data_IF_184355158109
#
_entry.id   IF_184355158109
#
_cell.length_a   1.000
_cell.length_b   1.000
_cell.length_c   1.000
_cell.angle_alpha   90.00
_cell.angle_beta   90.00
_cell.angle_gamma   90.00
#
_symmetry.space_group_name_H-M   'P 1'
#
loop_
_entity.id
_entity.type
_entity.pdbx_description
1 polymer ?
#
# COMPACT_ATOMS: atom_id res chain seq x y z
N UNK A 1 -8.23 -11.37 29.79
CA UNK A 1 -8.56 -10.92 28.40
C UNK A 1 -7.86 -11.91 27.51
N UNK A 2 -8.45 -12.03 26.47
CA UNK A 2 -7.66 -12.63 25.41
C UNK A 2 -7.30 -11.59 24.18
N UNK A 3 -6.12 -12.39 23.70
CA UNK A 3 -5.65 -11.20 22.12
C UNK A 3 -5.29 -12.20 21.72
N UNK A 4 -6.05 -11.49 20.18
CA UNK A 4 -5.69 -12.02 18.83
C UNK A 4 -4.88 -11.50 18.14
N UNK A 5 -3.89 -12.06 17.45
CA UNK A 5 -3.24 -10.89 16.25
C UNK A 5 -3.73 -12.00 15.01
N UNK A 6 -3.96 -10.87 14.01
CA UNK A 6 -3.94 -11.23 12.51
C UNK A 6 -2.94 -11.92 11.92
N UNK A 7 -3.38 -13.40 11.64
CA UNK A 7 -2.33 -14.39 10.50
C UNK A 7 -2.89 -14.43 9.02
N UNK A 8 -1.37 -14.06 8.52
CA UNK A 8 -1.59 -14.57 7.04
C UNK A 8 -0.43 -15.79 6.61
N UNK A 9 -0.25 -16.84 7.40
CA UNK A 9 0.79 -17.18 7.53
C UNK A 9 0.06 -18.13 6.63
N UNK A 10 -1.66 -18.19 6.15
CA UNK A 10 -2.17 -19.34 5.32
C UNK A 10 -1.63 -19.52 4.10
N UNK A 11 -1.00 -18.20 3.35
CA UNK A 11 -0.24 -17.67 1.96
C UNK A 11 1.12 -17.71 2.31
N UNK A 12 1.34 -18.82 0.97
CA UNK A 12 3.08 -19.12 0.91
C UNK A 12 3.70 -17.91 0.37
N UNK A 13 4.80 -17.12 1.09
CA UNK A 13 5.64 -15.99 0.83
C UNK A 13 4.81 -15.06 1.36
N UNK A 14 4.17 -14.48 2.20
CA UNK A 14 3.46 -13.11 3.24
C UNK A 14 4.22 -13.60 4.53
N UNK A 15 4.70 -12.27 5.06
CA UNK A 15 4.80 -12.69 6.49
C UNK A 15 3.56 -13.27 7.37
N UNK A 16 3.71 -13.71 8.29
CA UNK A 16 2.66 -14.05 9.23
C UNK A 16 1.58 -12.64 9.79
N UNK A 17 2.28 -11.65 9.96
CA UNK A 17 1.80 -10.33 10.51
C UNK A 17 2.69 -9.57 10.33
N UNK A 18 2.24 -8.10 10.11
CA UNK A 18 3.28 -7.16 10.06
C UNK A 18 3.41 -6.48 8.48
N UNK A 19 4.99 -6.69 7.87
CA UNK A 19 5.58 -6.21 6.70
C UNK A 19 4.89 -7.09 5.55
N UNK A 20 4.23 -6.24 4.54
CA UNK A 20 3.98 -6.87 3.19
C UNK A 20 4.71 -7.51 2.49
N UNK A 21 4.53 -8.39 1.61
CA UNK A 21 5.37 -8.94 0.79
C UNK A 21 6.70 -7.89 0.16
N UNK A 22 5.93 -6.60 -0.72
CA UNK A 22 6.57 -5.52 -1.24
C UNK A 22 7.67 -4.45 -0.29
N UNK A 23 7.14 -4.78 0.34
CA UNK A 23 8.12 -3.54 2.06
C UNK A 23 9.11 -4.99 2.51
N UNK A 24 8.77 -5.82 2.83
CA UNK A 24 10.20 -6.83 2.82
C UNK A 24 10.85 -7.49 2.00
N UNK A 25 10.52 -7.42 0.45
CA UNK A 25 11.43 -7.12 -0.33
C UNK A 25 12.15 -6.22 -0.53
N UNK A 26 11.78 -5.16 -0.40
CA UNK A 26 12.35 -4.05 -0.67
C UNK A 26 13.50 -3.56 0.35
N UNK A 27 13.35 -4.26 1.75
CA UNK A 27 14.23 -4.06 2.96
C UNK A 27 15.03 -4.95 2.57
N UNK A 28 14.69 -5.91 1.91
CA UNK A 28 15.84 -7.69 1.53
C UNK A 28 17.11 -6.16 0.89
N UNK A 29 16.66 -6.14 -0.06
CA UNK A 29 17.55 -5.12 -1.50
C UNK A 29 18.06 -4.56 -0.69
N UNK A 30 17.41 -3.65 -0.19
CA UNK A 30 18.55 -2.39 1.33
C UNK A 30 19.31 -3.09 2.09
N UNK A 31 19.31 -3.83 2.69
CA UNK A 31 20.45 -4.54 3.48
C UNK A 31 21.31 -5.48 2.25
N UNK A 32 21.54 -5.71 1.15
CA UNK A 32 22.01 -6.00 0.21
C UNK A 32 23.00 -5.16 -0.49
N UNK A 33 22.67 -3.96 -0.42
CA UNK A 33 22.80 -2.75 -1.26
C UNK A 33 23.67 -2.43 0.39
N UNK A 34 23.54 -2.17 1.03
CA UNK A 34 24.40 -1.51 1.94
C UNK A 34 25.79 -2.72 2.46
N UNK A 35 25.56 -3.99 2.30
CA UNK A 35 26.30 -5.19 2.84
C UNK A 35 27.08 -4.83 1.67
N UNK A 36 27.19 -4.55 0.15
CA UNK A 36 27.89 -4.39 -0.73
C UNK A 36 28.65 -3.81 -0.73
N UNK A 37 28.13 -2.07 -0.79
CA UNK A 37 28.75 -0.66 -1.00
C UNK A 37 28.87 0.07 0.08
N UNK A 38 28.53 -0.16 1.22
CA UNK A 38 28.76 0.46 2.44
C UNK A 38 27.69 1.88 2.56
N UNK A 39 27.95 2.43 3.39
CA UNK A 39 27.62 3.70 3.70
C UNK A 39 27.69 4.80 2.18
N UNK A 40 26.59 5.69 1.98
CA UNK A 40 26.42 6.76 1.55
C UNK A 40 25.56 6.73 0.42
N UNK A 41 24.09 5.56 0.53
CA UNK A 41 23.16 5.53 0.01
C UNK A 41 21.89 6.16 0.54
N UNK A 42 21.36 6.77 -0.93
CA UNK A 42 20.10 7.45 -1.01
C UNK A 42 18.88 6.52 -1.78
N UNK A 43 18.08 6.45 -0.45
CA UNK A 43 16.74 5.62 -1.16
C UNK A 43 15.53 6.91 -1.70
N UNK A 44 15.37 7.25 -2.36
CA UNK A 44 14.22 8.34 -3.49
C UNK A 44 12.99 7.20 -2.55
N UNK A 45 12.02 7.85 -1.89
CA UNK A 45 10.68 7.28 -1.94
C UNK A 45 9.85 8.24 -1.91
N UNK A 46 8.71 8.28 -2.06
CA UNK A 46 7.78 8.98 -1.80
C UNK A 46 6.90 8.99 -0.32
N UNK A 47 6.79 8.34 0.12
CA UNK A 47 7.19 8.43 1.84
C UNK A 47 8.65 7.53 2.25
N UNK A 48 9.92 8.63 2.78
CA UNK A 48 10.74 8.65 3.40
C UNK A 48 10.38 8.34 5.07
N UNK A 49 9.51 8.78 5.70
CA UNK A 49 9.36 8.58 6.91
C UNK A 49 9.21 6.85 7.32
N UNK A 50 8.06 6.55 6.43
CA UNK A 50 7.88 5.34 6.79
C UNK A 50 8.34 4.06 6.28
N UNK A 51 9.68 4.13 5.26
CA UNK A 51 10.26 3.81 4.88
C UNK A 51 11.21 3.29 6.01
N UNK A 52 11.40 4.21 6.95
CA UNK A 52 12.47 4.24 7.79
C UNK A 52 12.22 3.40 9.03
N UNK A 53 10.76 3.79 9.35
CA UNK A 53 10.14 3.07 10.55
C UNK A 53 9.67 1.31 10.43
N UNK A 54 9.77 0.80 8.91
CA UNK A 54 9.95 -0.72 8.86
C UNK A 54 11.50 -1.12 8.60
N UNK A 55 12.84 -0.29 8.78
CA UNK A 55 13.35 -0.92 8.99
C UNK A 55 14.67 -0.55 9.88
N UNK A 56 14.01 0.28 10.96
CA UNK A 56 14.58 1.18 12.07
C UNK A 56 15.30 -0.12 12.68
N UNK A 57 14.57 -1.10 13.02
CA UNK A 57 15.29 -2.32 14.16
C UNK A 57 16.73 -3.01 13.43
N UNK A 58 16.31 -2.84 12.38
CA UNK A 58 17.94 -3.49 11.34
C UNK A 58 18.49 -2.36 11.44
N UNK A 59 18.85 -1.57 12.18
CA UNK A 59 19.37 -0.24 11.81
C UNK A 59 20.67 -0.11 10.84
N UNK A 60 19.13 -0.17 10.02
CA UNK A 60 19.53 -0.08 8.22
C UNK A 60 20.05 2.03 8.15
N UNK A 61 19.53 2.77 9.01
CA UNK A 61 19.84 4.25 9.12
C UNK A 61 21.27 4.80 9.53
N UNK A 62 21.36 3.49 10.70
CA UNK A 62 22.33 3.99 11.10
C UNK A 62 23.78 3.01 10.72
N UNK A 63 23.52 2.38 9.30
CA UNK A 63 24.73 2.09 8.25
C UNK A 63 24.33 2.83 7.37
N UNK A 64 23.99 4.04 7.08
CA UNK A 64 24.39 5.21 6.18
C UNK A 64 23.32 5.38 4.89
N UNK A 65 22.20 4.61 5.21
CA UNK A 65 21.36 5.16 4.23
C UNK A 65 20.22 5.94 4.78
N UNK A 66 19.93 6.91 3.64
CA UNK A 66 18.96 8.08 4.06
C UNK A 66 18.33 7.75 3.07
N UNK A 67 16.76 8.14 3.56
CA UNK A 67 15.51 8.27 2.30
C UNK A 67 15.05 9.16 2.22
N UNK A 68 14.32 9.80 1.32
CA UNK A 68 14.13 11.20 0.79
C UNK A 68 13.10 11.25 -0.48
N UNK A 69 12.33 11.72 -0.04
CA UNK A 69 11.33 12.60 -1.40
C UNK A 69 11.67 13.24 -2.46
N UNK A 70 13.25 14.02 -2.18
CA UNK A 70 13.42 15.47 -2.96
C UNK A 70 14.94 14.77 -3.50
N UNK A 71 14.76 14.37 -5.00
CA UNK A 71 15.97 14.11 -5.81
C UNK A 71 17.04 15.28 -5.84
N UNK A 72 16.74 16.17 -5.68
CA UNK A 72 17.45 17.62 -5.69
C UNK A 72 18.96 17.29 -4.39
N UNK A 73 18.32 17.28 -3.20
CA UNK A 73 19.58 16.78 -2.36
C UNK A 73 19.97 15.43 -2.47
N UNK A 74 19.87 14.83 -3.49
CA UNK A 74 20.87 13.66 -3.73
C UNK A 74 22.31 13.85 -4.08
N UNK A 75 23.22 13.87 -3.77
CA UNK A 75 24.23 14.24 -4.40
C UNK A 75 25.39 12.99 -4.68
N UNK A 76 25.41 13.55 -6.56
CA UNK A 76 25.81 12.24 -7.15
C UNK A 76 26.98 11.70 -7.20
N UNK A 77 28.23 13.17 -6.37
CA UNK A 77 29.12 12.69 -6.63
C UNK A 77 29.22 11.68 -5.20
N UNK A 78 28.70 11.40 -4.47
CA UNK A 78 29.38 11.03 -2.49
C UNK A 78 28.03 10.10 -2.75
N UNK A 79 26.86 9.42 -3.35
CA UNK A 79 25.71 9.12 -2.93
C UNK A 79 25.04 8.26 -4.20
N UNK A 80 24.80 6.92 -3.72
CA UNK A 80 23.86 6.12 -5.19
C UNK A 80 22.73 5.54 -4.50
N UNK A 81 21.80 5.66 -5.73
CA UNK A 81 20.60 5.70 -5.86
C UNK A 81 19.74 4.69 -5.87
N UNK A 82 18.99 4.27 -4.59
CA UNK A 82 17.95 3.43 -5.10
C UNK A 82 16.51 3.66 -5.34
N UNK A 83 15.83 3.34 -5.69
CA UNK A 83 14.27 3.50 -5.78
C UNK A 83 13.62 2.75 -4.84
N UNK A 84 12.66 3.56 -4.11
CA UNK A 84 11.86 2.84 -3.03
C UNK A 84 11.11 1.63 -3.47
N UNK A 85 10.03 1.42 -2.22
CA UNK A 85 8.90 0.60 -2.71
C UNK A 85 7.92 0.89 -3.65
N UNK A 86 7.60 1.78 -3.34
CA UNK A 86 6.45 2.49 -4.39
C UNK A 86 6.55 3.06 -5.71
N UNK A 87 8.06 3.19 -5.96
CA UNK A 87 8.94 2.95 -7.21
C UNK A 87 9.13 4.62 -7.59
N UNK A 88 9.42 5.30 -8.53
CA UNK A 88 9.80 6.77 -8.85
C UNK A 88 9.39 6.84 -10.04
N UNK A 89 8.11 7.98 -10.31
CA UNK A 89 7.58 8.03 -11.63
C UNK A 89 8.62 8.78 -12.64
N UNK A 90 8.25 8.94 -13.67
CA UNK A 90 9.38 8.96 -14.96
C UNK A 90 10.04 10.30 -14.88
N UNK A 91 9.43 11.19 -14.43
CA UNK A 91 10.37 12.33 -14.34
C UNK A 91 11.18 12.94 -13.18
N UNK A 92 11.35 11.66 -12.20
CA UNK A 92 11.81 11.19 -11.34
C UNK A 92 13.18 10.54 -11.71
N UNK A 93 12.95 9.67 -12.91
CA UNK A 93 13.81 8.89 -13.07
C UNK A 93 14.63 9.73 -14.28
N UNK A 94 14.28 10.75 -14.98
CA UNK A 94 14.72 11.63 -15.72
C UNK A 94 15.47 12.15 -14.91
N UNK A 95 15.15 13.28 -14.00
CA UNK A 95 16.10 13.62 -12.93
C UNK A 95 17.06 13.35 -12.26
N UNK A 96 17.15 11.99 -11.99
CA UNK A 96 18.11 11.05 -11.45
C UNK A 96 19.07 10.75 -12.68
N UNK A 97 18.99 10.43 -13.62
CA UNK A 97 19.89 10.38 -14.99
C UNK A 97 20.47 11.20 -15.66
N UNK A 98 19.48 13.10 -15.04
CA UNK A 98 20.32 14.45 -15.98
C UNK A 98 21.00 14.62 -14.93
N UNK A 99 20.96 14.14 -13.54
CA UNK A 99 21.99 14.36 -12.69
C UNK A 99 23.10 13.67 -12.60
N UNK A 100 23.06 12.57 -13.25
CA UNK A 100 24.07 11.68 -13.26
C UNK A 100 24.19 10.42 -12.10
N UNK A 101 23.67 10.39 -11.71
CA UNK A 101 23.03 9.46 -10.25
C UNK A 101 23.53 7.89 -11.09
N UNK A 102 24.24 7.26 -10.22
CA UNK A 102 23.88 5.97 -10.28
C UNK A 102 23.23 4.97 -9.84
N UNK A 103 22.06 4.48 -10.57
CA UNK A 103 21.21 3.74 -9.84
C UNK A 103 21.99 2.22 -9.38
N UNK A 104 21.66 1.72 -8.11
CA UNK A 104 21.85 0.43 -8.08
C UNK A 104 20.99 -0.44 -7.56
N UNK A 105 20.12 -0.36 -7.24
CA UNK A 105 18.59 -1.04 -7.66
C UNK A 105 17.17 -0.23 -8.06
N UNK A 106 16.58 -1.07 -8.27
CA UNK A 106 15.09 -0.01 -8.34
C UNK A 106 14.41 -1.40 -7.40
N UNK A 107 13.74 -0.87 -6.16
CA UNK A 107 13.28 -1.92 -4.94
C UNK A 107 11.39 -1.64 -5.28
N UNK A 108 10.90 -1.07 -6.75
CA UNK A 108 9.38 -0.58 -6.70
C UNK A 108 9.26 -2.49 -6.49
N UNK A 109 7.63 -2.50 -5.64
CA UNK A 109 7.04 -3.49 -5.83
C UNK A 109 6.48 -4.27 -6.74
N UNK A 110 6.89 -5.61 -7.53
CA UNK A 110 6.38 -5.94 -8.69
C UNK A 110 4.99 -6.02 -9.31
N UNK A 111 3.91 -6.06 -7.37
CA UNK A 111 2.38 -5.29 -7.98
C UNK A 111 2.62 -3.75 -8.76
N UNK A 112 3.02 -2.67 -7.96
CA UNK A 112 2.99 -1.43 -8.61
C UNK A 112 3.73 -2.00 -9.65
N UNK A 113 4.68 -2.54 -10.54
CA UNK A 113 5.36 -2.15 -11.85
C UNK A 113 3.91 -2.99 -12.63
N UNK A 114 3.55 -4.10 -11.85
CA UNK A 114 2.65 -4.89 -12.76
C UNK A 114 1.11 -3.79 -12.97
N UNK A 115 0.50 -3.34 -12.31
CA UNK A 115 -0.33 -2.06 -12.10
C UNK A 115 0.03 -0.87 -13.42
N UNK A 116 1.43 -0.41 -13.33
CA UNK A 116 1.95 0.34 -14.50
C UNK A 116 1.64 0.13 -15.92
N UNK A 117 2.08 -1.20 -15.69
CA UNK A 117 2.14 -1.87 -17.23
C UNK A 117 0.54 -2.15 -17.57
N UNK A 118 -0.21 -2.40 -17.26
CA UNK A 118 -1.59 -2.69 -17.32
C UNK A 118 -2.00 -1.36 -17.64
N UNK A 119 -2.04 -0.75 -16.75
CA UNK A 119 -2.44 0.87 -17.43
C UNK A 119 -2.31 1.32 -18.35
N UNK A 120 -0.69 0.94 -19.15
CA UNK A 120 -0.04 1.41 -20.16
C UNK A 120 -0.71 0.77 -21.34
N UNK A 121 -0.91 -1.02 -21.35
CA UNK A 121 -1.09 -1.80 -22.51
C UNK A 121 -2.97 -1.54 -23.12
N UNK A 122 -3.46 -1.16 -21.41
CA UNK A 122 -4.81 -0.83 -21.87
C UNK A 122 -5.02 0.46 -22.91
N UNK A 123 -4.56 1.94 -22.34
CA UNK A 123 -4.35 3.06 -22.99
C UNK A 123 -3.69 2.60 -24.20
N UNK A 124 -2.81 2.00 -24.38
CA UNK A 124 -2.26 1.41 -26.04
C UNK A 124 -3.23 0.36 -26.72
N UNK A 125 -4.04 -0.39 -26.27
CA UNK A 125 -4.86 -1.16 -27.18
C UNK A 125 -6.10 -0.09 -27.18
N UNK A 126 -6.17 1.29 -26.88
CA UNK A 126 -7.17 2.43 -27.55
C UNK A 126 -8.32 2.74 -26.54
N UNK A 127 -8.10 1.95 -25.60
CA UNK A 127 -9.36 1.83 -23.92
C UNK A 127 -9.14 3.12 -23.05
N UNK A 128 -10.07 4.12 -22.80
CA UNK A 128 -10.07 4.73 -21.73
C UNK A 128 -10.48 4.14 -20.12
N UNK A 129 -9.81 4.29 -19.33
CA UNK A 129 -9.49 3.67 -18.04
C UNK A 129 -10.27 4.02 -17.26
N UNK A 130 -11.09 2.84 -16.11
CA UNK A 130 -11.80 3.10 -15.46
C UNK A 130 -10.59 2.45 -14.13
N UNK A 131 -10.50 3.49 -13.18
CA UNK A 131 -9.25 2.64 -12.27
C UNK A 131 -10.01 2.88 -11.04
N UNK A 132 -10.32 1.77 -10.48
CA UNK A 132 -10.98 1.31 -8.99
C UNK A 132 -9.96 2.06 -7.68
N UNK A 133 -9.88 3.03 -7.40
CA UNK A 133 -8.65 3.53 -6.15
C UNK A 133 -9.62 4.77 -5.43
N UNK A 134 -8.90 5.29 -4.56
CA UNK A 134 -9.05 5.95 -4.35
C UNK A 134 -8.88 7.40 -4.77
N UNK A 135 -9.88 8.73 -4.58
CA UNK A 135 -9.57 9.52 -5.31
C UNK A 135 -8.42 10.37 -5.41
N UNK A 136 -7.93 10.11 -4.05
CA UNK A 136 -6.92 10.64 -3.39
C UNK A 136 -5.44 10.16 -3.62
N UNK A 137 -5.18 9.28 -4.69
CA UNK A 137 -4.17 7.96 -4.69
C UNK A 137 -2.94 8.77 -5.70
N UNK A 138 -1.60 9.04 -5.08
CA UNK A 138 -0.95 9.55 -5.25
C UNK A 138 -0.75 9.38 -6.87
N UNK A 139 -0.68 8.11 -7.31
CA UNK A 139 -0.54 8.15 -9.09
C UNK A 139 -2.04 8.40 -10.19
N UNK A 140 -2.85 9.18 -9.40
CA UNK A 140 -3.77 9.21 -10.32
C UNK A 140 -3.26 10.43 -11.11
N UNK A 141 -2.66 11.51 -10.45
CA UNK A 141 -2.21 12.30 -11.66
C UNK A 141 -1.40 12.46 -12.64
N UNK A 142 -0.37 11.22 -12.51
CA UNK A 142 0.57 11.10 -13.50
C UNK A 142 -0.13 9.84 -14.71
N UNK A 143 -1.29 9.30 -14.07
CA UNK A 143 -1.99 8.22 -15.02
C UNK A 143 -3.06 9.05 -15.97
N UNK A 144 -3.57 9.97 -15.48
CA UNK A 144 -4.20 10.84 -16.22
C UNK A 144 -2.90 12.26 -17.25
N UNK A 145 -2.02 12.50 -16.56
CA UNK A 145 -1.29 12.83 -18.06
C UNK A 145 -0.91 11.91 -18.82
N UNK A 146 -0.61 10.77 -18.81
CA UNK A 146 -0.62 9.77 -19.49
C UNK A 146 -1.10 9.90 -20.24
N UNK A 147 -2.64 9.47 -20.25
CA UNK A 147 -4.21 9.15 -20.78
C UNK A 147 -4.01 10.29 -21.34
N UNK A 148 -4.33 11.64 -21.35
CA UNK A 148 -4.34 12.69 -21.80
C UNK A 148 -3.79 12.73 -23.38
N UNK A 149 -2.13 12.38 -23.05
CA UNK A 149 -1.21 12.34 -24.32
C UNK A 149 -1.76 11.66 -25.25
N UNK A 150 -2.13 10.11 -25.03
CA UNK A 150 -2.96 9.39 -26.02
C UNK A 150 -4.76 9.55 -26.28
N UNK A 151 -4.88 10.79 -25.76
CA UNK A 151 -6.14 11.41 -25.98
C UNK A 151 -7.52 9.99 -25.47
N UNK A 152 -7.34 9.86 -24.13
CA UNK A 152 -7.87 8.85 -23.57
C UNK A 152 -7.83 9.42 -21.60
N UNK A 153 -9.19 9.12 -21.72
CA UNK A 153 -9.75 9.88 -20.48
C UNK A 153 -9.64 8.39 -18.92
N UNK A 154 -9.74 8.94 -17.22
CA UNK A 154 -9.22 8.48 -16.48
C UNK A 154 -10.43 8.74 -15.82
N UNK A 155 -11.37 7.26 -15.70
CA UNK A 155 -12.44 8.09 -14.44
C UNK A 155 -12.31 6.80 -13.12
N UNK A 156 -12.01 7.57 -11.95
CA UNK A 156 -11.88 7.02 -11.13
C UNK A 156 -12.58 6.64 -10.26
N UNK A 157 -13.06 5.37 -10.18
CA UNK A 157 -14.80 4.82 -9.44
C UNK A 157 -13.83 4.56 -7.77
N UNK A 158 -14.18 5.00 -6.70
CA UNK A 158 -14.31 4.48 -5.58
C UNK A 158 -15.59 3.88 -4.87
N UNK A 159 -16.94 4.17 -5.25
CA UNK A 159 -17.82 3.47 -5.10
C UNK A 159 -18.58 3.10 -6.19
N UNK A 160 -19.78 1.77 -6.31
CA UNK A 160 -20.79 1.99 -6.86
C UNK A 160 -21.56 3.08 -7.68
N UNK A 161 -21.72 3.80 -7.04
CA UNK A 161 -22.84 5.19 -7.15
C UNK A 161 -21.86 5.82 -8.46
N UNK A 162 -20.55 6.21 -8.62
CA UNK A 162 -19.32 6.71 -9.50
C UNK A 162 -19.65 6.28 -11.03
N UNK A 163 -19.27 5.14 -10.81
CA UNK A 163 -20.45 4.23 -12.53
C UNK A 163 -21.02 5.48 -13.47
N UNK A 164 -21.89 5.69 -12.39
CA UNK A 164 -22.86 6.85 -13.59
C UNK A 164 -22.24 7.86 -13.88
N UNK A 165 -21.32 8.38 -12.82
CA UNK A 165 -20.60 9.64 -13.26
C UNK A 165 -19.42 9.25 -14.51
N UNK A 166 -19.30 8.06 -15.00
CA UNK A 166 -18.70 7.69 -16.52
C UNK A 166 -19.29 8.22 -18.02
N UNK A 167 -18.79 9.53 -18.42
CA UNK A 167 -19.37 9.72 -19.64
C UNK A 167 -18.73 9.51 -20.57
N UNK A 168 -19.20 8.24 -20.90
CA UNK A 168 -18.83 7.56 -22.19
C UNK A 168 -19.99 6.98 -22.84
N UNK A 169 -20.66 6.40 -24.21
CA UNK A 169 -21.15 5.03 -24.54
C UNK A 169 -20.99 4.30 -24.43
N UNK A 170 -22.10 2.98 -24.53
CA UNK A 170 -22.04 1.73 -24.15
C UNK A 170 -21.10 0.70 -24.70
N UNK A 171 -20.82 1.70 -26.00
CA UNK A 171 -19.80 0.60 -26.85
C UNK A 171 -18.12 1.01 -26.56
N UNK A 172 -17.71 2.55 -26.43
CA UNK A 172 -16.55 2.79 -25.82
C UNK A 172 -15.66 1.64 -25.42
N UNK A 173 -14.45 1.55 -25.94
CA UNK A 173 -13.82 0.48 -24.80
C UNK A 173 -13.05 1.15 -23.88
N UNK A 174 -13.73 0.23 -22.45
CA UNK A 174 -12.98 1.02 -21.29
C UNK A 174 -11.82 -0.49 -20.97
N UNK A 175 -11.05 -0.06 -20.03
CA UNK A 175 -10.16 -0.64 -19.98
C UNK A 175 -10.32 -0.15 -18.05
N UNK A 176 -10.76 -1.46 -17.29
CA UNK A 176 -11.19 -1.82 -15.86
C UNK A 176 -9.75 -2.37 -15.44
N UNK A 177 -8.90 -1.28 -14.28
CA UNK A 177 -7.99 -1.63 -13.93
C UNK A 177 -8.04 -1.79 -11.92
N UNK A 178 -7.51 -2.41 -11.29
CA UNK A 178 -7.67 -2.09 -9.61
C UNK A 178 -6.04 -1.92 -9.01
N UNK A 179 -6.75 -0.57 -7.72
CA UNK A 179 -5.49 -0.30 -7.50
C UNK A 179 -5.27 -1.30 -5.97
N UNK A 180 -3.82 -1.61 -6.07
CA UNK A 180 -3.23 -2.87 -5.45
C UNK A 180 -3.77 -2.93 -4.30
N UNK A 181 -4.19 -1.80 -3.42
CA UNK A 181 -5.07 -2.02 -2.01
C UNK A 181 -6.52 -2.11 -2.15
N UNK A 182 -7.23 -2.37 -3.05
CA UNK A 182 -9.06 -2.69 -3.13
C UNK A 182 -9.13 -3.68 -2.53
N UNK A 183 -10.55 -2.99 -2.00
CA UNK A 183 -11.26 -4.15 -1.42
C UNK A 183 -12.12 -5.26 -2.39
N UNK A 184 -12.14 -6.32 -2.23
CA UNK A 184 -12.72 -7.04 -2.89
C UNK A 184 -14.21 -7.32 -3.35
N UNK A 185 -15.10 -6.93 -1.77
CA UNK A 185 -16.51 -6.92 -1.85
C UNK A 185 -16.83 -5.50 -2.76
N UNK A 186 -16.09 -4.52 -2.41
CA UNK A 186 -16.46 -3.09 -3.00
C UNK A 186 -15.97 -3.44 -4.48
N UNK A 187 -14.88 -4.16 -4.98
CA UNK A 187 -14.61 -4.46 -6.22
C UNK A 187 -15.79 -5.03 -7.31
N UNK A 188 -16.62 -6.40 -6.16
CA UNK A 188 -17.47 -7.25 -7.02
C UNK A 188 -18.54 -6.25 -7.69
N UNK A 189 -19.28 -5.59 -6.58
CA UNK A 189 -20.37 -4.28 -7.06
C UNK A 189 -20.17 -3.49 -7.88
N UNK A 190 -18.94 -2.76 -7.73
CA UNK A 190 -18.63 -2.14 -8.88
C UNK A 190 -18.10 -2.71 -10.45
N UNK A 191 -17.75 -3.96 -10.46
CA UNK A 191 -17.72 -4.65 -11.96
C UNK A 191 -19.01 -4.92 -12.26
N UNK A 192 -20.28 -6.03 -11.06
CA UNK A 192 -21.23 -5.73 -11.91
C UNK A 192 -21.93 -4.70 -12.58
N UNK A 193 -21.65 -3.37 -12.19
CA UNK A 193 -22.66 -2.21 -12.36
C UNK A 193 -22.07 -1.70 -13.73
N UNK A 194 -20.38 -2.18 -13.51
CA UNK A 194 -19.86 -1.25 -15.04
C UNK A 194 -20.48 -2.79 -16.09
N UNK A 195 -20.23 -3.86 -15.74
CA UNK A 195 -20.65 -4.99 -16.88
C UNK A 195 -22.31 -4.96 -17.32
N UNK A 196 -23.16 -4.48 -16.56
CA UNK A 196 -24.39 -3.65 -16.78
C UNK A 196 -24.63 -2.64 -18.12
N UNK A 197 -23.45 -1.47 -17.49
CA UNK A 197 -23.65 -0.61 -18.58
C UNK A 197 -22.64 -0.48 -19.50
N UNK A 198 -22.04 -0.74 -19.75
CA UNK A 198 -20.77 -1.00 -21.03
C UNK A 198 -20.41 -2.68 -21.64
N UNK A 199 -20.75 -2.39 -22.95
CA UNK A 199 -20.27 -3.62 -23.63
C UNK A 199 -19.11 -3.85 -24.27
N UNK A 200 -17.78 -3.23 -23.92
CA UNK A 200 -16.35 -3.51 -24.65
C UNK A 200 -15.93 -3.20 -23.66
N UNK A 201 -15.88 -3.67 -22.15
CA UNK A 201 -15.11 -4.40 -21.56
C UNK A 201 -13.72 -4.89 -21.09
N UNK A 202 -12.63 -4.79 -21.37
CA UNK A 202 -11.44 -5.26 -21.06
C UNK A 202 -10.86 -5.28 -19.05
N UNK A 203 -10.60 -5.90 -18.73
CA UNK A 203 -10.47 -6.14 -16.78
C UNK A 203 -8.58 -6.90 -17.03
N UNK A 204 -8.06 -5.95 -15.86
CA UNK A 204 -7.12 -5.97 -15.01
C UNK A 204 -7.03 -6.11 -13.59
N UNK A 205 -6.99 -7.17 -13.05
CA UNK A 205 -7.31 -7.43 -11.78
C UNK A 205 -5.49 -7.26 -11.52
N UNK A 206 -5.16 -5.98 -10.72
CA UNK A 206 -4.17 -5.89 -10.26
C UNK A 206 -4.07 -5.22 -8.72
N UNK A 207 -4.84 -5.76 -8.12
CA UNK A 207 -4.80 -6.22 -6.69
C UNK A 207 -3.89 -7.13 -6.15
N UNK A 208 -3.14 -6.64 -5.20
CA UNK A 208 -1.90 -7.26 -4.59
C UNK A 208 -2.48 -8.30 -3.77
N UNK A 209 -1.60 -9.48 -3.93
CA UNK A 209 -2.01 -10.32 -3.38
C UNK A 209 -2.10 -9.97 -1.70
N UNK A 210 -1.52 -9.49 -0.98
CA UNK A 210 -1.29 -8.81 0.79
C UNK A 210 -2.53 -8.42 0.84
N UNK A 211 -2.85 -7.56 0.09
CA UNK A 211 -4.71 -7.01 0.21
C UNK A 211 -5.90 -7.60 0.14
N UNK A 212 -5.62 -9.12 -0.62
CA UNK A 212 -6.47 -10.13 -0.84
C UNK A 212 -6.32 -11.07 -0.01
N UNK A 213 -5.63 -10.93 1.08
CA UNK A 213 -5.36 -11.71 2.27
C UNK A 213 -5.63 -10.39 3.60
N UNK A 214 -5.19 -9.54 3.37
CA UNK A 214 -5.02 -8.86 5.25
C UNK A 214 -6.70 -8.28 5.15
N UNK A 215 -7.36 -8.01 4.03
CA UNK A 215 -8.71 -7.39 4.23
C UNK A 215 -9.70 -8.46 4.55
N UNK A 216 -9.74 -9.78 4.30
CA UNK A 216 -10.54 -10.55 4.76
C UNK A 216 -10.21 -11.28 6.28
N UNK A 217 -8.71 -11.03 6.33
CA UNK A 217 -8.09 -11.27 7.93
C UNK A 217 -8.79 -10.07 9.03
N UNK A 218 -8.33 -8.80 8.41
CA UNK A 218 -9.34 -7.70 9.19
C UNK A 218 -10.66 -8.01 9.24
N UNK A 219 -11.37 -8.36 8.89
CA UNK A 219 -12.88 -8.48 8.48
C UNK A 219 -13.04 -9.80 9.60
N UNK A 220 -12.67 -10.96 9.39
CA UNK A 220 -12.53 -11.99 10.11
C UNK A 220 -12.07 -11.90 11.33
N UNK A 221 -11.19 -11.18 11.85
CA UNK A 221 -11.02 -10.37 13.42
C UNK A 221 -11.76 -9.65 13.78
N UNK A 222 -12.75 -8.60 12.98
CA UNK A 222 -13.20 -7.63 13.80
C UNK A 222 -14.75 -8.30 13.91
N UNK A 223 -14.74 -9.19 13.20
CA UNK A 223 -16.30 -10.25 13.47
C UNK A 223 -16.00 -11.22 15.34
N UNK A 224 -15.09 -11.11 15.48
CA UNK A 224 -14.56 -12.51 16.41
C UNK A 224 -14.44 -11.67 17.73
N UNK A 225 -13.73 -10.43 17.92
CA UNK A 225 -13.16 -9.80 19.02
C UNK A 225 -14.66 -8.49 19.39
N UNK A 226 -14.14 -8.13 20.80
CA UNK A 226 -14.79 -7.03 21.25
C UNK A 226 -14.24 -5.87 21.26
N UNK A 227 -13.16 -5.62 20.85
CA UNK A 227 -12.68 -4.57 20.42
C UNK A 227 -11.52 -4.88 19.45
N UNK A 228 -10.86 -4.24 18.16
CA UNK A 228 -9.68 -4.05 17.07
C UNK A 228 -9.34 -2.89 17.30
N UNK A 229 -7.90 -3.24 17.44
CA UNK A 229 -6.93 -2.32 17.15
C UNK A 229 -5.89 -2.62 16.00
N UNK A 230 -6.31 -1.66 15.08
CA UNK A 230 -5.38 -1.65 13.24
C UNK A 230 -3.92 -0.74 13.78
N UNK A 231 -2.84 -1.47 14.15
CA UNK A 231 -1.36 -0.57 13.69
C UNK A 231 -1.23 0.04 12.44
N UNK A 232 -0.82 1.16 11.98
CA UNK A 232 -0.80 1.89 10.89
C UNK A 232 -0.53 3.20 10.43
N UNK A 233 -0.19 3.72 9.66
CA UNK A 233 -0.20 5.52 9.32
C UNK A 233 -1.71 5.74 8.68
N UNK A 234 -2.31 6.89 8.35
CA UNK A 234 -3.26 7.47 7.74
C UNK A 234 -3.45 7.48 6.52
N UNK A 235 -3.20 6.41 5.98
CA UNK A 235 -3.16 6.29 4.47
C UNK A 235 -3.04 4.55 3.80
N UNK A 236 -3.68 4.68 2.80
CA UNK A 236 -3.77 3.50 1.82
C UNK A 236 -4.56 2.47 2.43
N UNK A 237 -3.45 1.12 2.33
CA UNK A 237 -4.04 -0.02 3.37
C UNK A 237 -4.47 0.36 4.89
N UNK A 238 -3.83 1.06 5.57
CA UNK A 238 -4.75 1.87 6.97
C UNK A 238 -5.33 2.56 6.69
N UNK A 239 -6.25 2.83 5.87
CA UNK A 239 -7.53 3.10 5.90
C UNK A 239 -8.73 2.30 5.77
N UNK A 240 -8.26 1.07 4.28
CA UNK A 240 -9.01 0.26 3.97
C UNK A 240 -9.57 -0.82 5.05
N UNK A 241 -8.24 -0.89 5.97
CA UNK A 241 -8.82 -1.61 7.25
C UNK A 241 -9.44 -1.56 8.24
N UNK A 242 -9.72 0.23 7.86
CA UNK A 242 -10.57 0.94 9.38
C UNK A 242 -12.04 0.69 8.71
N UNK A 243 -11.70 0.78 7.44
CA UNK A 243 -13.57 0.63 6.93
C UNK A 243 -14.22 -0.55 6.75
N UNK A 244 -13.58 -1.70 6.16
CA UNK A 244 -12.98 -2.89 6.79
C UNK A 244 -13.46 -3.35 7.86
N UNK A 245 -13.24 -3.28 9.43
CA UNK A 245 -12.88 -3.21 10.33
C UNK A 245 -14.07 -2.54 10.94
N UNK A 246 -15.03 -1.35 10.77
CA UNK A 246 -15.73 -0.49 10.98
C UNK A 246 -16.50 -1.14 10.51
N UNK A 247 -17.10 -2.01 9.55
CA UNK A 247 -18.46 -2.50 8.77
C UNK A 247 -18.42 -3.84 9.80
N UNK A 248 -17.89 -4.07 10.78
CA UNK A 248 -18.34 -5.37 11.22
C UNK A 248 -17.73 -5.39 13.13
N UNK A 249 -17.35 -4.07 13.51
CA UNK A 249 -16.92 -3.68 14.94
C UNK A 249 -17.32 -2.43 15.47
N UNK A 250 -17.77 -1.99 16.28
CA UNK A 250 -18.08 -0.35 16.56
C UNK A 250 -17.10 -0.09 17.68
N UNK A 251 -15.75 -1.01 18.29
CA UNK A 251 -14.93 -0.81 18.86
C UNK A 251 -14.21 -0.74 17.86
N UNK A 252 -13.52 0.50 16.91
CA UNK A 252 -11.86 -0.14 16.03
C UNK A 252 -11.40 1.15 16.37
N UNK A 253 -10.11 1.06 16.70
CA UNK A 253 -8.96 2.14 17.18
C UNK A 253 -8.16 2.17 15.94
N UNK A 254 -7.25 3.48 15.68
CA UNK A 254 -6.02 3.07 15.35
C UNK A 254 -4.73 3.71 15.94
N UNK A 255 -3.73 3.17 15.96
CA UNK A 255 -2.67 3.40 16.38
C UNK A 255 -1.20 3.87 15.81
N UNK A 256 -0.22 4.60 15.73
CA UNK A 256 0.83 4.66 14.86
C UNK A 256 1.90 4.19 15.83
N UNK A 257 1.68 4.20 16.98
CA UNK A 257 2.66 4.05 18.07
C UNK A 257 2.21 3.36 19.50
N UNK A 258 3.32 2.28 20.23
CA UNK A 258 2.70 1.53 21.28
C UNK A 258 2.15 2.72 22.13
N UNK A 259 2.66 3.83 22.26
CA UNK A 259 2.46 4.69 23.47
C UNK A 259 0.74 5.29 22.95
N UNK A 260 0.11 5.13 22.04
CA UNK A 260 -1.21 5.60 21.30
C UNK A 260 -2.31 4.83 22.32
N UNK A 261 -1.92 3.59 22.42
CA UNK A 261 -2.62 2.82 23.19
C UNK A 261 -3.46 3.69 24.45
N UNK A 262 -4.99 3.74 24.65
CA UNK A 262 -5.32 3.91 25.71
C UNK A 262 -6.37 2.72 26.65
N UNK A 263 -5.74 2.83 27.57
CA UNK A 263 -6.68 1.50 28.52
C UNK A 263 -8.19 1.93 28.31
N UNK A 264 -8.87 2.56 28.35
CA UNK A 264 -10.75 2.74 28.12
C UNK A 264 -10.73 2.25 27.07
N UNK A 265 -10.36 1.68 25.67
CA UNK A 265 -10.47 1.22 24.71
C UNK A 265 -10.65 -0.49 25.31
N UNK A 266 -10.09 -1.05 26.14
CA UNK A 266 -9.83 -2.23 26.35
C UNK A 266 -10.66 -2.67 27.86
N UNK A 267 -11.31 -1.53 28.50
CA UNK A 267 -11.86 -1.83 29.72
C UNK A 267 -13.41 -2.61 29.50
N UNK A 268 -13.66 -3.37 30.00
CA UNK A 268 -14.76 -4.62 29.91
C UNK A 268 -14.97 -5.37 28.41
N UNK A 269 -13.59 -5.21 28.09
CA UNK A 269 -13.51 -6.36 26.82
C UNK A 269 -12.93 -7.47 27.13
N UNK A 270 -13.56 -8.48 26.81
CA UNK A 270 -12.96 -9.99 27.33
C UNK A 270 -12.00 -10.07 25.62
N UNK A 271 -11.98 -9.78 24.45
CA UNK A 271 -11.57 -10.03 23.42
C UNK A 271 -10.95 -8.99 22.89
N UNK A 272 -9.88 -8.89 22.38
CA UNK A 272 -9.12 -7.84 21.61
C UNK A 272 -8.19 -8.12 20.80
N UNK A 273 -8.54 -7.88 19.18
CA UNK A 273 -7.85 -7.86 18.28
C UNK A 273 -6.79 -7.21 18.13
N UNK A 274 -5.53 -7.56 17.70
CA UNK A 274 -4.46 -6.73 16.92
C UNK A 274 -4.09 -6.76 15.28
N UNK A 275 -3.62 -6.01 15.01
CA UNK A 275 -3.32 -6.51 13.56
C UNK A 275 -2.68 -5.01 12.62
N UNK A 276 -1.20 -5.17 12.03
CA UNK A 276 -1.14 -4.36 11.31
C UNK A 276 -1.21 -3.91 9.74
N UNK A 277 -0.86 -2.91 9.42
CA UNK A 277 -0.66 -2.64 8.26
C UNK A 277 0.40 -2.94 7.68
N UNK A 278 0.60 -2.69 6.17
CA UNK A 278 1.42 -3.33 5.25
C UNK A 278 2.93 -2.85 5.64
N UNK A 279 3.17 -1.95 6.52
CA UNK A 279 4.42 -1.46 6.73
C UNK A 279 4.85 -1.13 8.20
N UNK A 280 3.96 -1.87 8.55
CA UNK A 280 3.96 -2.06 10.33
C UNK A 280 4.65 -3.44 11.03
N UNK A 281 5.94 -3.12 11.09
CA UNK A 281 6.83 -4.26 11.53
C UNK A 281 6.36 -5.03 12.48
N UNK A 282 6.43 -6.75 12.29
CA UNK A 282 6.24 -7.83 13.76
C UNK A 282 6.22 -7.16 15.36
N UNK A 283 7.61 -6.48 15.51
CA UNK A 283 8.43 -6.08 16.41
C UNK A 283 6.90 -5.36 17.30
N UNK A 284 6.61 -4.74 16.70
CA UNK A 284 6.03 -2.69 16.97
C UNK A 284 4.83 -3.51 17.64
N UNK A 285 3.78 -4.51 16.72
CA UNK A 285 2.98 -5.88 16.83
C UNK A 285 2.76 -6.15 18.08
N UNK A 286 4.05 -6.53 18.38
CA UNK A 286 4.60 -7.94 19.48
C UNK A 286 4.36 -6.88 20.93
N UNK A 287 5.56 -5.62 20.42
CA UNK A 287 5.28 -4.46 21.59
C UNK A 287 4.34 -4.18 22.11
N UNK A 288 3.37 -3.42 21.20
CA UNK A 288 1.72 -3.48 21.52
C UNK A 288 1.21 -4.61 22.54
N UNK A 289 1.26 -5.56 22.01
CA UNK A 289 0.58 -6.98 22.28
C UNK A 289 1.12 -7.14 23.81
N UNK A 290 2.67 -7.18 24.12
CA UNK A 290 3.07 -7.00 25.58
C UNK A 290 2.16 -5.74 26.82
N UNK A 291 2.35 -4.74 25.64
CA UNK A 291 1.76 -3.13 26.39
C UNK A 291 0.07 -3.87 26.69
N UNK A 292 -0.66 -3.81 25.85
CA UNK A 292 -1.77 -4.59 26.20
C UNK A 292 -1.61 -5.85 27.71
N UNK A 293 -1.23 -6.35 27.41
CA UNK A 293 -1.17 -7.37 28.50
C UNK A 293 -0.85 -6.82 29.90
N UNK A 294 0.01 -5.70 29.95
CA UNK A 294 0.56 -5.10 31.33
C UNK A 294 -0.49 -3.98 31.57
N UNK A 295 -1.17 -3.72 30.55
CA UNK A 295 -2.56 -2.25 30.99
C UNK A 295 -3.61 -3.65 31.57
N UNK A 296 -3.68 -4.65 31.38
CA UNK A 296 -4.84 -5.79 31.70
C UNK A 296 -4.64 -6.08 32.95
N UNK A 297 -3.46 -6.67 33.49
CA UNK A 297 -3.14 -7.07 34.77
C UNK A 297 -3.49 -6.02 35.62
#
# INVERSE_FOLDING_TARGET
MQIFKGDFSATKGIPPSGLCVGVHRAGAIHQKMVAKHGDHLAVWSLRPDLDFIAFKKEGLGEQGIRSTSEMESINASSEKLIYGVRGAPPEIREKAREKGLTLLADATCPFVTQQEEAELQLLESGCHLVVLSSRTHHGIPRLQGIAREKGKEVFIVEREEDVEGIRLTRFEPIGVIVQTTFWLETYKKIMARILERFANVQIRNTACIDSLQRLPEVEKLAKQVDAIIIFGWTEGMTNRMLEVARAFNAHVHKIEKVDDLQLDWLRGKGKVGIIGANETPDWMINEAIERIKSMAA
#
